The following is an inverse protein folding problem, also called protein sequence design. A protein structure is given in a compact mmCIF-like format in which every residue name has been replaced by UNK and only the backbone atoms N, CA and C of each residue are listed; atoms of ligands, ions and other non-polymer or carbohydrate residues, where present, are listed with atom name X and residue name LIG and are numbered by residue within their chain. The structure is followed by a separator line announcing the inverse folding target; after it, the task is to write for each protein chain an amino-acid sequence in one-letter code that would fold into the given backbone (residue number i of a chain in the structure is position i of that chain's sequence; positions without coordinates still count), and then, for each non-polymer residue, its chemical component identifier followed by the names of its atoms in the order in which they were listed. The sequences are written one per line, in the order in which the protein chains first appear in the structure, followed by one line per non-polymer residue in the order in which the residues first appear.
data_IF_696141135133
#
_entry.id   IF_696141135133
#
_cell.length_a   1.000
_cell.length_b   1.000
_cell.length_c   1.000
_cell.angle_alpha   90.00
_cell.angle_beta   90.00
_cell.angle_gamma   90.00
#
_symmetry.space_group_name_H-M   'P 1'
#
loop_
_entity.id
_entity.type
_entity.pdbx_description
1 polymer ?
#
# COMPACT_ATOMS: atom_id res chain seq x y z
N UNK A 1 29.98 -7.19 -12.43
CA UNK A 1 29.66 -7.14 -13.98
C UNK A 1 28.69 -6.13 -14.01
N UNK A 2 28.71 -5.14 -14.80
CA UNK A 2 28.15 -3.72 -14.59
C UNK A 2 27.07 -3.99 -15.14
N UNK A 3 25.99 -3.23 -13.44
CA UNK A 3 24.61 -3.37 -13.61
C UNK A 3 23.70 -2.24 -14.77
N UNK A 4 24.18 -2.26 -16.01
CA UNK A 4 23.60 -1.28 -17.23
C UNK A 4 22.32 -1.70 -17.81
N UNK A 5 21.38 -1.75 -16.94
CA UNK A 5 20.40 -1.93 -17.86
C UNK A 5 19.94 -0.99 -19.20
N UNK A 6 20.74 -1.34 -20.36
CA UNK A 6 20.29 -0.90 -21.49
C UNK A 6 19.27 -1.86 -22.53
N UNK A 7 18.20 -2.00 -22.44
CA UNK A 7 17.52 -2.77 -23.04
C UNK A 7 16.48 -2.47 -24.55
N UNK A 8 16.11 -3.70 -25.07
CA UNK A 8 15.14 -3.17 -26.40
C UNK A 8 14.27 -2.05 -25.97
N UNK A 9 13.38 -2.23 -24.71
CA UNK A 9 12.35 -1.19 -24.29
C UNK A 9 12.63 0.31 -24.58
N UNK A 10 14.05 0.82 -23.82
CA UNK A 10 14.37 1.88 -23.60
C UNK A 10 15.10 2.37 -24.93
N UNK A 11 15.32 1.75 -25.68
CA UNK A 11 16.40 1.74 -26.98
C UNK A 11 15.38 2.59 -27.82
N UNK A 12 13.90 1.58 -27.94
CA UNK A 12 12.91 1.53 -28.85
C UNK A 12 12.44 3.13 -28.38
N UNK A 13 11.90 3.29 -26.98
CA UNK A 13 11.48 4.57 -26.19
C UNK A 13 12.18 6.10 -27.02
N UNK A 14 13.80 5.87 -26.81
CA UNK A 14 14.72 6.78 -27.82
C UNK A 14 14.25 6.84 -28.68
N UNK A 15 14.51 5.92 -29.75
CA UNK A 15 14.24 6.18 -30.96
C UNK A 15 12.77 6.56 -31.08
N UNK A 16 11.97 6.32 -30.52
CA UNK A 16 10.13 6.64 -30.54
C UNK A 16 10.24 8.19 -30.59
N UNK A 17 11.04 8.14 -29.75
CA UNK A 17 11.18 9.87 -29.21
C UNK A 17 11.69 11.03 -29.68
N UNK A 18 13.03 10.63 -30.45
CA UNK A 18 13.59 11.39 -31.26
C UNK A 18 13.51 11.52 -32.57
N UNK A 19 12.47 10.42 -33.50
CA UNK A 19 11.90 10.27 -34.51
C UNK A 19 11.16 11.53 -34.49
N UNK A 20 9.99 11.64 -33.56
CA UNK A 20 9.33 12.78 -33.43
C UNK A 20 10.15 14.08 -33.97
N UNK A 21 11.07 14.44 -33.50
CA UNK A 21 11.92 15.23 -33.39
C UNK A 21 12.69 15.88 -34.21
N UNK A 22 13.63 14.80 -35.34
CA UNK A 22 14.46 14.88 -36.15
C UNK A 22 13.59 13.24 -37.25
N UNK A 23 13.52 14.27 -38.88
CA UNK A 23 13.03 13.85 -39.97
C UNK A 23 14.13 12.74 -40.45
N UNK A 24 14.83 11.90 -39.70
CA UNK A 24 16.25 10.74 -40.23
C UNK A 24 15.38 9.65 -39.38
N UNK A 25 16.06 8.64 -39.43
CA UNK A 25 16.16 7.57 -39.63
C UNK A 25 17.04 7.27 -38.25
N UNK A 26 16.84 6.49 -36.90
CA UNK A 26 17.48 6.72 -36.06
C UNK A 26 17.50 4.72 -35.61
N UNK A 27 19.03 4.69 -35.21
CA UNK A 27 19.29 3.35 -34.32
C UNK A 27 19.83 3.53 -33.37
N UNK A 28 19.40 2.59 -32.35
CA UNK A 28 20.15 2.30 -31.24
C UNK A 28 20.41 0.74 -31.17
N UNK A 29 21.82 0.92 -30.65
CA UNK A 29 22.85 -0.30 -31.05
C UNK A 29 23.37 -0.87 -29.84
N UNK A 30 23.33 -1.63 -28.91
CA UNK A 30 24.02 -2.24 -27.65
C UNK A 30 25.51 -2.32 -27.64
N UNK A 31 25.87 -2.48 -27.02
CA UNK A 31 27.38 -2.73 -26.55
C UNK A 31 28.22 -4.08 -27.38
N UNK A 32 27.42 -4.59 -27.62
CA UNK A 32 28.04 -5.77 -28.98
C UNK A 32 27.44 -5.34 -30.51
N UNK A 33 27.02 -4.09 -30.52
CA UNK A 33 26.98 -3.52 -31.96
C UNK A 33 25.82 -4.00 -33.00
N UNK A 34 25.08 -4.54 -31.67
CA UNK A 34 23.10 -5.27 -32.51
C UNK A 34 22.24 -3.79 -32.22
N UNK A 35 21.35 -4.57 -33.52
CA UNK A 35 20.82 -2.88 -33.59
C UNK A 35 19.53 -2.83 -32.53
N UNK A 36 19.31 -2.67 -31.22
CA UNK A 36 18.02 -2.86 -30.45
C UNK A 36 16.62 -1.59 -30.11
N UNK A 37 16.64 -1.14 -31.03
CA UNK A 37 16.24 -0.05 -31.37
C UNK A 37 16.46 0.46 -32.82
N UNK A 38 15.12 0.66 -33.47
CA UNK A 38 14.95 1.27 -34.55
C UNK A 38 13.62 2.01 -35.09
N UNK A 39 13.96 2.74 -36.41
CA UNK A 39 12.67 3.55 -36.66
C UNK A 39 12.40 2.72 -37.84
N UNK A 40 12.93 1.70 -38.48
CA UNK A 40 12.68 0.47 -39.63
C UNK A 40 12.99 -1.00 -38.54
N UNK A 41 11.44 -1.88 -38.40
CA UNK A 41 11.68 -2.10 -37.77
C UNK A 41 12.20 -3.73 -37.71
N UNK A 42 12.47 -3.65 -39.37
CA UNK A 42 13.43 -5.15 -40.40
C UNK A 42 14.37 -5.09 -39.39
N UNK A 43 15.24 -4.09 -39.19
CA UNK A 43 16.78 -4.19 -39.10
C UNK A 43 17.38 -4.23 -37.71
N UNK A 44 15.91 -4.60 -36.41
CA UNK A 44 16.23 -4.92 -35.21
C UNK A 44 16.71 -6.66 -35.61
N UNK A 45 17.97 -6.66 -33.96
CA UNK A 45 18.62 -7.86 -34.15
C UNK A 45 19.65 -7.61 -35.72
N UNK A 46 19.90 -6.88 -36.22
CA UNK A 46 21.21 -6.89 -37.13
C UNK A 46 22.17 -6.44 -36.39
N UNK A 47 23.49 -6.71 -37.03
CA UNK A 47 24.96 -6.22 -36.40
C UNK A 47 25.07 -4.84 -37.49
N UNK A 48 25.36 -3.97 -37.06
CA UNK A 48 25.85 -2.75 -37.70
C UNK A 48 26.98 -2.17 -37.29
N UNK A 49 28.21 -2.44 -38.79
CA UNK A 49 29.55 -2.64 -38.59
C UNK A 49 30.07 -0.61 -38.07
N UNK A 50 29.37 -0.47 -38.49
CA UNK A 50 29.44 1.31 -38.30
C UNK A 50 29.36 1.72 -36.81
N UNK A 51 28.71 1.01 -35.85
CA UNK A 51 28.35 0.96 -34.49
C UNK A 51 29.64 -0.18 -33.73
N UNK A 52 30.08 -0.90 -34.36
CA UNK A 52 31.09 -1.47 -33.83
C UNK A 52 32.58 -0.57 -33.97
N UNK A 53 32.38 0.14 -35.28
CA UNK A 53 33.81 1.44 -35.18
C UNK A 53 33.50 2.54 -34.10
N UNK A 54 32.45 2.57 -33.98
CA UNK A 54 32.41 3.96 -32.68
C UNK A 54 32.63 3.59 -31.57
N UNK A 55 31.85 2.24 -31.18
CA UNK A 55 32.55 1.09 -29.91
C UNK A 55 34.18 1.03 -29.89
N UNK A 56 34.95 1.13 -31.02
CA UNK A 56 36.26 0.04 -30.66
C UNK A 56 37.33 1.70 -30.81
N UNK A 57 36.22 2.74 -31.34
CA UNK A 57 37.26 3.99 -31.08
C UNK A 57 36.67 4.95 -30.66
N UNK A 58 35.89 4.79 -29.89
CA UNK A 58 35.27 5.09 -28.72
C UNK A 58 35.23 6.99 -29.24
N UNK A 59 34.62 6.92 -30.65
CA UNK A 59 33.93 8.36 -30.71
C UNK A 59 33.16 8.41 -31.69
N UNK A 60 32.86 9.65 -32.59
CA UNK A 60 31.61 9.74 -33.72
C UNK A 60 32.32 9.24 -35.03
N UNK A 61 31.91 8.03 -35.71
CA UNK A 61 31.60 7.63 -36.70
C UNK A 61 30.98 8.33 -38.05
N UNK A 62 31.32 8.52 -38.96
CA UNK A 62 30.87 8.90 -39.96
C UNK A 62 31.02 7.99 -41.25
N UNK A 63 30.01 7.64 -42.09
CA UNK A 63 29.53 6.95 -42.80
C UNK A 63 29.04 7.43 -44.27
N UNK A 64 30.15 7.41 -45.49
CA UNK A 64 29.79 7.74 -46.51
C UNK A 64 29.61 6.69 -47.37
N UNK A 65 28.75 7.48 -48.66
CA UNK A 65 28.67 6.33 -49.64
C UNK A 65 29.92 5.66 -50.16
N UNK A 66 30.82 6.10 -50.01
CA UNK A 66 32.21 5.76 -50.95
C UNK A 66 32.67 4.33 -49.84
N UNK A 67 31.99 4.53 -48.37
CA UNK A 67 32.11 3.61 -47.15
C UNK A 67 31.26 2.75 -47.51
N UNK A 68 30.21 2.17 -48.28
CA UNK A 68 29.35 1.45 -48.33
C UNK A 68 29.48 0.15 -49.07
N UNK A 69 30.81 0.13 -49.89
CA UNK A 69 31.06 -1.02 -50.40
C UNK A 69 31.95 -2.10 -49.65
N UNK A 70 32.32 -1.44 -48.66
CA UNK A 70 33.16 -2.10 -47.89
C UNK A 70 32.69 -3.08 -46.22
N UNK A 71 31.57 -1.86 -45.66
CA UNK A 71 31.16 -2.44 -44.79
C UNK A 71 29.55 -3.22 -44.79
N UNK A 72 29.26 -4.31 -43.75
CA UNK A 72 27.47 -4.69 -44.18
C UNK A 72 26.72 -3.48 -43.53
N UNK A 73 25.91 -3.98 -44.03
CA UNK A 73 24.34 -3.43 -43.17
C UNK A 73 24.17 -2.05 -42.96
N UNK A 74 25.23 -0.97 -43.79
CA UNK A 74 25.44 0.56 -43.62
C UNK A 74 24.78 1.38 -44.46
N UNK A 75 24.01 2.10 -43.67
CA UNK A 75 23.51 3.78 -44.74
C UNK A 75 24.02 4.65 -44.37
N UNK A 76 24.27 5.61 -45.12
CA UNK A 76 25.44 6.94 -45.17
C UNK A 76 24.77 7.34 -44.20
N UNK A 77 25.54 7.98 -43.19
CA UNK A 77 25.30 8.76 -41.58
C UNK A 77 26.26 9.00 -40.73
N UNK A 78 25.71 8.93 -39.51
CA UNK A 78 26.81 8.62 -37.99
C UNK A 78 26.23 8.18 -37.13
N UNK A 79 27.47 7.39 -36.59
CA UNK A 79 27.88 6.67 -35.08
C UNK A 79 27.62 7.51 -34.42
N UNK A 80 26.94 7.59 -32.98
CA UNK A 80 27.62 8.42 -31.66
C UNK A 80 28.16 7.57 -30.54
N UNK A 81 29.07 7.18 -30.12
CA UNK A 81 29.28 5.92 -29.13
C UNK A 81 28.31 6.69 -27.83
N UNK A 82 27.07 6.14 -27.09
CA UNK A 82 26.15 6.38 -26.05
C UNK A 82 26.96 6.28 -24.85
N UNK A 83 26.99 7.03 -23.89
CA UNK A 83 27.91 7.16 -22.57
C UNK A 83 26.34 7.10 -21.47
N UNK A 84 27.15 6.21 -20.16
CA UNK A 84 26.68 6.21 -18.93
C UNK A 84 27.55 6.04 -17.90
N UNK A 85 27.83 7.29 -17.04
CA UNK A 85 28.85 7.55 -16.48
C UNK A 85 30.28 7.41 -16.46
N UNK A 86 30.11 7.75 -17.84
CA UNK A 86 31.38 7.79 -18.60
C UNK A 86 32.02 6.96 -19.49
N UNK A 87 31.21 5.29 -19.45
CA UNK A 87 31.34 4.26 -19.52
C UNK A 87 30.52 4.08 -21.21
N UNK A 88 30.96 3.93 -22.59
CA UNK A 88 30.12 3.07 -23.47
C UNK A 88 29.42 2.39 -23.25
N UNK A 89 28.24 2.42 -23.41
CA UNK A 89 26.88 1.28 -23.24
C UNK A 89 26.54 0.91 -24.52
N UNK A 90 26.36 1.92 -25.55
CA UNK A 90 25.45 1.47 -26.35
C UNK A 90 26.26 2.35 -28.28
N UNK A 91 25.48 2.74 -28.90
CA UNK A 91 25.84 3.88 -29.73
C UNK A 91 24.41 4.11 -30.55
N UNK A 92 24.15 4.96 -31.06
CA UNK A 92 23.21 6.12 -31.89
C UNK A 92 23.53 5.97 -32.69
N UNK A 93 22.98 5.67 -34.01
CA UNK A 93 23.12 5.78 -35.42
C UNK A 93 21.95 6.63 -35.91
N UNK A 94 22.57 7.56 -36.87
CA UNK A 94 21.30 8.61 -37.49
C UNK A 94 22.05 8.19 -39.13
N UNK A 95 20.61 7.92 -39.88
CA UNK A 95 20.82 7.64 -41.52
C UNK A 95 20.46 8.72 -42.07
N UNK A 96 21.08 9.07 -43.09
CA UNK A 96 21.49 10.22 -44.25
C UNK A 96 22.40 11.48 -44.31
N UNK A 97 22.60 12.22 -45.16
CA UNK A 97 23.81 12.89 -45.99
C UNK A 97 24.82 13.15 -44.45
N UNK A 98 26.05 13.11 -44.50
CA UNK A 98 26.60 13.65 -43.19
C UNK A 98 26.64 14.64 -42.82
N UNK A 99 26.79 15.78 -43.91
CA UNK A 99 27.10 17.18 -43.43
C UNK A 99 26.03 17.86 -43.07
N UNK A 100 24.88 17.45 -42.81
CA UNK A 100 24.26 18.40 -41.76
C UNK A 100 23.69 17.67 -40.58
N UNK A 101 24.18 16.33 -40.45
CA UNK A 101 24.23 15.26 -39.40
C UNK A 101 24.29 15.22 -37.87
N UNK A 102 25.41 16.11 -37.99
CA UNK A 102 26.21 15.68 -36.82
C UNK A 102 25.75 16.65 -35.16
N UNK A 103 25.23 17.95 -35.43
CA UNK A 103 24.66 18.44 -34.43
C UNK A 103 23.31 18.13 -34.15
N UNK A 104 22.44 17.26 -35.13
CA UNK A 104 21.21 16.23 -34.62
C UNK A 104 21.74 15.65 -33.51
N UNK A 105 22.42 14.59 -34.20
CA UNK A 105 23.27 13.44 -33.42
C UNK A 105 23.97 13.56 -32.18
N UNK A 106 24.45 14.47 -31.70
CA UNK A 106 25.14 14.94 -30.62
C UNK A 106 23.95 15.35 -29.61
N UNK A 107 22.60 16.05 -30.36
CA UNK A 107 21.07 16.49 -29.64
C UNK A 107 20.43 14.93 -29.25
N UNK A 108 20.32 14.06 -30.13
CA UNK A 108 19.69 12.74 -30.08
C UNK A 108 20.53 11.93 -28.73
N UNK A 109 22.09 11.85 -29.13
CA UNK A 109 23.12 11.44 -28.19
C UNK A 109 22.72 11.99 -26.52
N UNK A 110 22.78 13.70 -26.13
CA UNK A 110 22.46 13.68 -25.30
C UNK A 110 21.17 13.23 -24.87
N UNK A 111 19.94 13.27 -25.66
CA UNK A 111 18.35 13.40 -25.41
C UNK A 111 18.50 11.38 -24.85
N UNK A 112 19.23 10.78 -25.45
CA UNK A 112 19.55 9.17 -25.06
C UNK A 112 20.44 8.89 -24.03
N UNK A 113 21.29 9.18 -23.35
CA UNK A 113 22.03 9.59 -22.14
C UNK A 113 21.27 10.46 -21.44
N UNK A 114 20.83 11.38 -21.52
CA UNK A 114 19.46 11.75 -20.08
C UNK A 114 18.08 10.57 -20.03
N UNK A 115 17.99 9.90 -21.11
CA UNK A 115 16.90 8.93 -20.70
C UNK A 115 17.33 7.67 -20.23
N UNK A 116 18.54 7.24 -20.36
CA UNK A 116 19.25 5.98 -19.75
C UNK A 116 19.83 6.56 -18.43
N UNK A 117 19.91 7.98 -18.03
CA UNK A 117 20.23 8.22 -16.67
C UNK A 117 18.61 8.81 -15.52
N UNK A 118 17.59 9.02 -16.57
CA UNK A 118 16.31 8.77 -16.24
C UNK A 118 15.77 7.28 -15.95
N UNK A 119 15.80 6.89 -16.46
CA UNK A 119 15.58 4.83 -16.03
C UNK A 119 16.48 4.33 -14.99
N UNK A 120 17.77 4.56 -14.61
CA UNK A 120 18.37 4.61 -13.84
C UNK A 120 18.14 5.01 -12.13
N UNK A 121 17.57 6.18 -12.52
CA UNK A 121 17.10 6.83 -11.41
C UNK A 121 15.70 6.24 -10.92
N UNK A 122 15.10 6.12 -11.57
CA UNK A 122 13.61 5.34 -11.66
C UNK A 122 13.65 3.87 -11.09
N UNK A 123 14.56 3.23 -11.50
CA UNK A 123 15.04 1.88 -11.09
C UNK A 123 15.35 1.89 -9.58
N UNK A 124 16.54 2.90 -9.31
CA UNK A 124 16.80 2.97 -7.81
C UNK A 124 15.99 3.81 -6.39
N UNK A 125 15.51 4.57 -7.20
CA UNK A 125 13.87 4.73 -6.30
C UNK A 125 12.98 3.45 -6.29
N UNK A 126 12.88 3.16 -7.12
CA UNK A 126 11.52 1.71 -6.51
C UNK A 126 12.23 0.79 -6.22
N UNK A 127 13.20 0.37 -6.04
CA UNK A 127 14.04 -1.00 -5.41
C UNK A 127 14.24 -0.12 -3.89
N UNK A 128 14.26 1.31 -3.47
CA UNK A 128 14.65 1.47 -2.59
C UNK A 128 13.16 1.96 -1.93
N UNK A 129 11.89 2.16 -2.76
CA UNK A 129 10.60 1.81 -2.45
C UNK A 129 10.21 0.62 -2.29
N UNK A 130 10.28 -0.68 -2.86
CA UNK A 130 10.37 -2.12 -2.34
C UNK A 130 10.97 -2.62 -0.97
N UNK A 131 12.38 -1.61 -0.79
CA UNK A 131 13.22 -2.36 0.22
C UNK A 131 12.37 -1.58 1.78
N UNK A 132 11.75 -0.57 1.56
CA UNK A 132 11.19 -0.07 2.54
C UNK A 132 9.74 -0.81 3.14
N UNK A 133 8.89 -0.95 1.68
CA UNK A 133 7.93 -1.68 1.56
C UNK A 133 8.03 -3.40 2.30
N UNK A 134 9.14 -3.92 2.27
CA UNK A 134 9.37 -5.10 2.57
C UNK A 134 10.25 -5.06 3.92
N UNK A 135 10.47 -3.78 4.86
CA UNK A 135 10.95 -3.45 5.81
C UNK A 135 9.47 -3.32 7.22
N UNK A 136 8.72 -2.96 6.02
CA UNK A 136 7.61 -2.31 6.54
C UNK A 136 6.26 -3.81 6.88
N UNK A 137 6.36 -4.79 6.44
CA UNK A 137 5.81 -6.11 5.86
C UNK A 137 6.72 -6.89 7.47
N UNK A 138 8.02 -6.58 7.42
CA UNK A 138 8.56 -7.54 8.18
C UNK A 138 7.99 -6.88 9.97
N UNK A 139 8.44 -5.23 9.82
CA UNK A 139 7.94 -5.24 11.62
C UNK A 139 6.67 -5.18 11.99
N UNK A 140 5.74 -5.45 11.05
CA UNK A 140 4.06 -5.73 11.38
C UNK A 140 4.09 -7.55 12.08
N UNK A 141 4.74 -8.09 11.31
CA UNK A 141 5.05 -9.46 11.74
C UNK A 141 5.42 -10.16 12.68
N UNK A 142 7.04 -9.25 12.97
CA UNK A 142 7.67 -9.77 13.88
C UNK A 142 7.00 -9.26 15.12
N UNK A 143 7.49 -9.99 16.32
CA UNK A 143 7.31 -9.35 17.73
C UNK A 143 8.64 -8.63 18.09
N UNK A 144 10.32 -9.28 17.92
CA UNK A 144 11.45 -8.93 18.13
C UNK A 144 12.20 -8.50 16.60
N UNK A 145 13.00 -7.58 17.08
CA UNK A 145 13.42 -6.96 16.13
C UNK A 145 15.09 -7.44 15.70
N UNK A 146 15.68 -8.35 14.95
CA UNK A 146 17.02 -8.89 14.92
C UNK A 146 18.07 -7.31 14.38
N UNK A 147 18.85 -7.94 14.88
CA UNK A 147 20.17 -6.63 14.50
C UNK A 147 20.38 -6.95 12.69
N UNK A 148 20.09 -7.70 12.11
CA UNK A 148 19.62 -7.64 10.47
C UNK A 148 18.49 -6.62 10.04
N UNK A 149 17.48 -6.66 10.84
CA UNK A 149 16.27 -6.02 10.85
C UNK A 149 16.79 -4.25 11.42
N UNK A 150 17.14 -4.24 12.13
CA UNK A 150 17.68 -2.59 12.53
C UNK A 150 18.89 -2.47 12.05
N UNK A 151 19.79 -2.55 11.32
CA UNK A 151 20.77 -2.27 10.43
C UNK A 151 20.38 -1.83 8.98
N UNK A 152 18.82 -2.60 8.60
CA UNK A 152 18.20 -2.22 7.39
C UNK A 152 17.82 -1.03 7.55
N UNK A 153 16.59 -1.25 8.69
CA UNK A 153 16.37 0.12 9.07
C UNK A 153 17.13 0.96 8.79
N UNK A 154 18.51 1.06 9.57
CA UNK A 154 19.27 2.35 9.46
C UNK A 154 19.82 2.60 8.69
N UNK A 155 19.90 1.33 7.35
CA UNK A 155 20.37 1.95 6.02
C UNK A 155 19.22 2.63 5.20
N UNK A 156 18.37 2.24 5.77
CA UNK A 156 16.94 3.53 4.63
C UNK A 156 16.38 4.35 5.40
N UNK A 157 17.47 4.82 6.51
CA UNK A 157 17.12 6.30 7.34
C UNK A 157 15.92 6.12 8.41
N UNK A 158 15.60 4.57 8.54
CA UNK A 158 14.42 4.50 9.55
C UNK A 158 14.94 4.34 10.98
N UNK A 159 14.49 5.26 11.68
CA UNK A 159 14.97 5.06 12.93
C UNK A 159 13.26 4.24 13.79
N UNK A 160 13.50 3.09 14.52
CA UNK A 160 12.85 2.14 15.14
C UNK A 160 12.81 2.66 16.25
N UNK A 161 13.28 3.36 16.78
CA UNK A 161 13.50 3.70 18.26
C UNK A 161 11.62 5.58 18.63
N UNK A 162 11.73 5.56 17.43
CA UNK A 162 10.47 6.66 17.18
C UNK A 162 9.01 6.07 17.40
N UNK A 163 8.14 5.83 17.88
CA UNK A 163 6.72 5.19 18.50
C UNK A 163 5.69 5.35 16.94
N UNK A 164 5.15 4.11 16.81
CA UNK A 164 4.01 4.54 15.98
C UNK A 164 2.98 3.65 16.63
N UNK A 165 2.25 3.94 15.44
CA UNK A 165 0.77 3.21 15.45
C UNK A 165 0.14 2.82 13.94
N UNK A 166 0.25 1.73 13.93
CA UNK A 166 -0.56 0.78 12.88
C UNK A 166 -2.06 1.78 12.38
N UNK A 167 -2.25 2.23 10.72
CA UNK A 167 -3.62 2.45 10.21
C UNK A 167 -3.85 1.48 9.08
N UNK A 168 -4.43 0.47 9.32
CA UNK A 168 -5.20 -0.41 8.39
C UNK A 168 -6.10 0.09 7.42
N UNK A 169 -5.41 -0.11 6.21
CA UNK A 169 -6.16 0.80 5.27
C UNK A 169 -7.26 -0.47 4.24
N UNK A 170 -7.95 -0.79 3.79
CA UNK A 170 -8.80 -1.58 3.06
C UNK A 170 -9.72 -0.79 1.40
N UNK A 171 -9.42 -1.18 0.73
CA UNK A 171 -9.92 -1.14 -0.53
C UNK A 171 -10.91 -1.75 -0.32
N UNK A 172 -12.68 -1.59 -1.06
CA UNK A 172 -13.45 -1.91 -1.13
C UNK A 172 -13.51 -2.06 -2.80
N UNK A 173 -12.76 -3.11 -3.45
CA UNK A 173 -12.68 -3.97 -4.45
C UNK A 173 -13.79 -4.01 -5.12
N UNK A 174 -14.97 -3.99 -4.75
CA UNK A 174 -16.08 -5.26 -5.10
C UNK A 174 -15.66 -6.14 -5.64
N UNK A 175 -16.03 -6.95 -6.75
CA UNK A 175 -15.86 -7.96 -7.58
C UNK A 175 -14.96 -7.22 -8.94
N UNK A 176 -14.00 -6.77 -8.73
CA UNK A 176 -13.06 -6.51 -9.56
C UNK A 176 -11.94 -7.18 -9.79
N UNK A 177 -11.54 -7.62 -10.99
CA UNK A 177 -10.58 -8.64 -11.57
C UNK A 177 -9.10 -7.78 -10.87
N UNK A 178 -7.87 -8.95 -10.82
CA UNK A 178 -6.92 -8.34 -9.80
C UNK A 178 -6.31 -7.42 -10.60
N UNK A 179 -6.56 -7.53 -11.88
CA UNK A 179 -5.35 -6.56 -12.72
C UNK A 179 -6.34 -4.91 -12.16
N UNK A 180 -7.54 -5.03 -11.78
CA UNK A 180 -7.95 -3.53 -11.62
C UNK A 180 -7.80 -2.89 -9.79
N UNK A 181 -8.16 -3.94 -9.20
CA UNK A 181 -7.31 -4.05 -8.14
C UNK A 181 -6.11 -3.62 -7.49
N UNK A 182 -4.89 -4.17 -8.17
CA UNK A 182 -3.71 -3.63 -7.98
C UNK A 182 -3.64 -2.13 -8.94
N UNK A 183 -4.08 -1.65 -9.73
CA UNK A 183 -4.49 -0.59 -10.48
C UNK A 183 -4.58 0.97 -9.37
N UNK A 184 -5.39 0.43 -8.63
CA UNK A 184 -6.35 1.14 -7.60
C UNK A 184 -5.44 1.38 -6.53
N UNK A 185 -4.89 0.10 -6.13
CA UNK A 185 -3.79 0.56 -4.77
C UNK A 185 -2.61 1.07 -5.06
N UNK A 186 -2.21 0.99 -6.74
CA UNK A 186 -0.60 1.64 -6.97
C UNK A 186 -1.39 2.99 -7.45
N UNK A 187 -2.56 3.48 -7.45
CA UNK A 187 -3.42 5.22 -7.47
C UNK A 187 -2.93 5.63 -6.03
N UNK A 188 -4.01 4.96 -4.77
CA UNK A 188 -3.96 4.84 -3.16
C UNK A 188 -2.72 5.28 -3.25
N UNK A 189 -1.62 4.21 -3.65
CA UNK A 189 -0.12 4.45 -2.75
C UNK A 189 0.77 5.91 -3.29
N UNK A 190 0.49 6.39 -4.53
CA UNK A 190 0.38 8.14 -4.85
C UNK A 190 0.31 8.84 -4.05
N UNK A 191 -1.50 8.67 -3.82
CA UNK A 191 -2.31 10.03 -3.25
C UNK A 191 -1.32 9.89 -1.84
N UNK A 192 -1.29 8.93 -1.15
CA UNK A 192 -1.10 8.96 -0.32
C UNK A 192 0.71 9.39 0.10
N UNK A 193 1.34 9.48 -0.69
CA UNK A 193 3.05 9.76 -0.91
C UNK A 193 2.96 11.25 -1.58
N UNK A 194 1.53 11.80 -2.05
CA UNK A 194 2.02 13.18 -2.54
C UNK A 194 2.56 14.02 -0.94
N UNK A 195 2.97 15.68 -1.68
CA UNK A 195 3.47 16.52 -0.89
C UNK A 195 2.00 17.43 -0.20
N UNK A 196 1.58 16.57 1.04
CA UNK A 196 0.51 17.60 1.47
C UNK A 196 -0.62 16.41 1.94
N UNK A 197 -0.58 15.54 1.77
CA UNK A 197 -1.07 14.30 2.21
C UNK A 197 -0.71 13.45 4.39
N UNK A 198 0.48 13.57 3.77
CA UNK A 198 1.22 12.81 5.20
C UNK A 198 1.70 14.19 5.66
N UNK A 199 0.81 14.43 6.99
CA UNK A 199 1.37 15.62 8.25
C UNK A 199 2.44 15.23 8.56
N UNK A 200 3.95 16.34 8.52
CA UNK A 200 5.05 15.35 8.64
C UNK A 200 5.73 14.73 7.56
N UNK A 201 7.22 15.45 7.09
CA UNK A 201 7.92 14.98 6.03
C UNK A 201 8.79 13.75 6.83
N UNK A 202 8.12 13.23 7.77
CA UNK A 202 8.72 12.08 8.11
C UNK A 202 7.91 10.67 7.79
N UNK A 203 8.62 10.46 6.75
CA UNK A 203 8.60 9.32 5.67
C UNK A 203 7.52 8.19 6.03
N UNK A 204 5.81 8.84 5.77
CA UNK A 204 5.02 7.70 6.01
C UNK A 204 5.53 6.10 5.55
N UNK A 205 5.91 5.17 6.13
CA UNK A 205 6.04 3.67 6.44
C UNK A 205 4.69 3.04 5.56
N UNK A 206 4.86 2.26 4.43
CA UNK A 206 3.88 1.65 4.22
C UNK A 206 4.44 0.28 3.15
N UNK A 207 2.95 -0.32 3.25
CA UNK A 207 3.10 -1.90 2.82
C UNK A 207 1.96 -1.90 2.19
N UNK A 208 1.76 -2.59 0.78
CA UNK A 208 0.84 -3.39 0.76
C UNK A 208 0.68 -4.82 0.85
N UNK A 209 -0.08 -5.23 1.87
CA UNK A 209 -0.38 -6.48 2.69
C UNK A 209 -0.88 -7.48 1.55
N UNK A 210 -2.00 -7.30 1.31
CA UNK A 210 -3.10 -8.37 0.35
C UNK A 210 -3.77 -7.30 -1.28
N UNK A 211 -4.27 -7.92 -1.89
CA UNK A 211 -5.25 -6.99 -2.98
C UNK A 211 -6.21 -5.44 -2.88
N UNK A 212 -6.22 -5.87 -1.57
CA UNK A 212 -7.11 -5.36 -0.78
C UNK A 212 -6.46 -4.50 0.64
N UNK A 213 -5.64 -4.62 0.87
CA UNK A 213 -5.00 -4.62 2.09
C UNK A 213 -3.84 -3.79 2.05
N UNK A 214 -3.53 -2.33 2.97
CA UNK A 214 -2.82 -1.68 3.09
C UNK A 214 -2.08 -1.31 4.41
N UNK A 215 -1.17 -1.38 5.30
CA UNK A 215 -0.89 -1.26 6.66
C UNK A 215 0.29 0.49 5.73
N UNK A 216 0.09 1.47 7.14
CA UNK A 216 0.54 2.85 7.03
C UNK A 216 0.97 2.63 8.50
N UNK A 217 2.31 3.02 8.91
CA UNK A 217 2.60 2.69 10.26
C UNK A 217 2.98 4.37 10.60
N UNK A 218 2.50 5.03 11.37
CA UNK A 218 1.82 6.48 11.69
C UNK A 218 3.12 7.06 13.06
N UNK A 219 3.77 7.79 13.34
CA UNK A 219 4.62 8.24 14.16
C UNK A 219 3.09 8.58 14.70
N UNK A 220 3.79 8.38 16.59
CA UNK A 220 2.98 9.53 17.26
C UNK A 220 3.31 10.92 17.19
N UNK A 221 2.66 11.64 17.85
CA UNK A 221 2.81 13.47 17.82
C UNK A 221 4.15 13.40 18.27
N UNK A 222 5.07 14.73 17.74
CA UNK A 222 6.32 15.50 18.16
C UNK A 222 6.79 15.30 19.50
N UNK A 223 5.96 14.89 20.60
CA UNK A 223 6.54 14.76 21.95
C UNK A 223 6.06 13.52 22.11
N UNK A 224 6.67 12.44 21.31
CA UNK A 224 5.63 10.67 20.96
C UNK A 224 5.30 10.54 22.11
N UNK A 225 3.89 11.75 22.38
CA UNK A 225 2.37 10.92 23.23
C UNK A 225 1.23 10.41 22.12
N UNK A 226 0.59 9.37 22.99
CA UNK A 226 -0.31 8.89 22.32
C UNK A 226 -1.44 8.99 22.71
N UNK A 227 -1.95 9.85 21.58
CA UNK A 227 -3.35 10.60 21.50
C UNK A 227 -4.35 10.47 20.85
N UNK A 228 -5.23 9.27 21.07
CA UNK A 228 -6.14 8.32 19.73
C UNK A 228 -6.66 9.47 18.75
N UNK A 229 -7.40 11.06 19.97
CA UNK A 229 -8.44 11.56 18.99
C UNK A 229 -7.62 12.50 17.77
N UNK A 230 -6.67 12.82 18.46
CA UNK A 230 -5.49 13.66 17.53
C UNK A 230 -5.36 12.56 16.07
N UNK A 231 -5.24 11.11 16.49
CA UNK A 231 -5.14 10.27 15.05
C UNK A 231 -6.16 10.16 14.80
N UNK A 232 -7.60 9.69 14.95
CA UNK A 232 -8.82 9.84 14.61
C UNK A 232 -9.08 11.03 13.68
N UNK A 233 -9.05 12.13 14.07
CA UNK A 233 -8.77 13.16 13.55
C UNK A 233 -8.02 13.28 12.09
N UNK A 234 -6.60 12.92 12.32
CA UNK A 234 -6.03 12.69 10.89
C UNK A 234 -6.50 12.01 10.04
N UNK A 235 -6.62 11.55 10.87
CA UNK A 235 -7.48 9.82 9.80
C UNK A 235 -8.79 10.40 9.30
N UNK A 236 -9.46 10.72 9.62
CA UNK A 236 -10.65 11.56 8.70
C UNK A 236 -10.12 12.17 7.73
N UNK A 237 -9.69 13.36 8.45
CA UNK A 237 -9.25 14.46 7.17
C UNK A 237 -8.69 13.36 5.99
N UNK A 238 -7.93 12.15 6.08
CA UNK A 238 -7.17 11.88 5.15
C UNK A 238 -8.47 11.42 4.48
N UNK A 239 -9.38 10.46 5.45
CA UNK A 239 -10.76 10.28 4.11
C UNK A 239 -11.06 10.84 3.56
N UNK A 240 -11.55 11.87 4.06
CA UNK A 240 -11.96 12.57 3.50
C UNK A 240 -11.96 13.28 2.24
N UNK A 241 -10.63 13.35 2.48
CA UNK A 241 -9.67 14.01 0.94
C UNK A 241 -9.81 12.93 -0.05
N UNK A 242 -9.35 11.39 0.51
CA UNK A 242 -9.39 10.40 -0.19
C UNK A 242 -10.86 10.60 -1.42
N UNK A 243 -11.76 10.49 -0.02
CA UNK A 243 -12.89 10.39 -1.10
C UNK A 243 -13.49 11.64 -1.67
N UNK A 244 -12.86 12.77 -1.83
CA UNK A 244 -12.97 13.96 -2.89
C UNK A 244 -12.31 13.87 -3.96
N UNK A 245 -11.13 13.04 -3.86
CA UNK A 245 -9.55 13.08 -4.96
C UNK A 245 -9.92 12.08 -5.89
N UNK A 246 -10.88 10.96 -5.37
CA UNK A 246 -10.68 9.38 -5.58
C UNK A 246 -12.30 8.76 -5.85
N UNK A 247 -12.45 7.80 -6.33
CA UNK A 247 -13.78 7.38 -6.27
C UNK A 247 -13.74 5.85 -5.84
N UNK A 248 -12.12 5.78 -4.92
CA UNK A 248 -11.88 4.31 -4.63
C UNK A 248 -13.05 4.77 -3.23
N UNK A 249 -13.18 3.25 -2.76
CA UNK A 249 -14.17 2.88 -1.46
C UNK A 249 -13.45 2.61 -0.96
N UNK A 250 -13.06 3.44 0.25
CA UNK A 250 -11.73 3.20 1.21
C UNK A 250 -12.46 2.75 2.70
N UNK A 251 -11.65 2.20 3.35
CA UNK A 251 -12.16 1.90 4.87
C UNK A 251 -10.84 2.26 5.52
N UNK A 252 -10.95 2.67 6.76
CA UNK A 252 -9.70 2.89 7.76
C UNK A 252 -9.59 2.35 8.93
N UNK A 253 -8.78 1.83 9.09
CA UNK A 253 -8.52 1.37 10.81
C UNK A 253 -7.36 1.79 11.67
N UNK A 254 -7.58 2.20 12.79
CA UNK A 254 -6.89 2.92 13.72
C UNK A 254 -6.55 1.82 14.54
N UNK A 255 -5.14 1.16 14.67
CA UNK A 255 -5.20 0.29 16.20
C UNK A 255 -4.76 0.95 17.24
N UNK A 256 -4.11 0.16 18.30
CA UNK A 256 -3.92 1.15 19.46
C UNK A 256 -2.51 1.20 19.71
N UNK A 257 -1.54 1.87 20.17
CA UNK A 257 -0.11 2.08 20.58
C UNK A 257 0.44 1.57 21.42
N UNK A 258 1.39 0.29 21.59
CA UNK A 258 1.51 -0.51 22.98
C UNK A 258 3.06 -0.20 22.87
N UNK A 259 3.56 -0.03 24.08
CA UNK A 259 4.88 0.30 24.05
C UNK A 259 5.61 -1.09 24.34
N UNK A 260 7.01 -0.44 24.25
CA UNK A 260 7.97 -2.06 23.67
C UNK A 260 8.24 -2.60 22.73
N UNK A 261 8.73 -4.14 22.82
CA UNK A 261 9.05 -5.08 22.10
C UNK A 261 7.09 -5.82 21.42
N UNK A 262 7.42 -5.60 20.16
CA UNK A 262 5.89 -6.24 19.56
C UNK A 262 5.20 -5.32 20.13
N UNK A 263 5.36 -4.08 20.19
CA UNK A 263 4.00 -3.00 20.25
C UNK A 263 3.55 -2.56 18.55
N UNK A 264 4.31 -2.78 17.37
CA UNK A 264 4.09 -2.25 16.36
C UNK A 264 2.94 -3.66 15.66
N UNK A 265 3.55 -4.83 15.67
CA UNK A 265 2.91 -5.67 15.57
C UNK A 265 1.61 -5.87 16.34
N UNK A 266 1.25 -5.53 17.60
CA UNK A 266 0.05 -5.86 18.27
C UNK A 266 -1.03 -4.67 17.70
N UNK A 267 0.02 -3.59 17.66
CA UNK A 267 -0.69 -2.11 16.99
C UNK A 267 -1.59 -2.49 15.70
N UNK A 268 -1.14 -3.43 14.96
CA UNK A 268 -1.36 -3.74 13.30
C UNK A 268 -2.41 -5.16 14.02
N UNK A 269 -2.15 -5.82 14.58
CA UNK A 269 -3.33 -6.94 14.86
C UNK A 269 -4.41 -6.10 15.49
N UNK A 270 -4.43 -5.39 16.29
CA UNK A 270 -5.97 -4.44 16.46
C UNK A 270 -6.27 -3.91 15.78
N UNK A 271 -5.38 -3.19 14.99
CA UNK A 271 -6.01 -2.14 14.03
C UNK A 271 -6.65 -3.25 13.00
N UNK A 272 -6.21 -4.32 12.53
CA UNK A 272 -6.85 -5.40 11.13
C UNK A 272 -8.27 -6.08 12.48
N UNK A 273 -8.27 -6.64 13.19
CA UNK A 273 -9.49 -6.69 14.44
C UNK A 273 -10.10 -5.45 14.21
N UNK A 274 -9.99 -4.29 14.83
CA UNK A 274 -10.69 -3.09 14.40
C UNK A 274 -11.49 -2.73 13.09
N UNK A 275 -11.01 -2.67 12.21
CA UNK A 275 -11.23 -3.03 10.81
C UNK A 275 -12.41 -4.29 10.63
N UNK A 276 -12.64 -5.21 10.74
CA UNK A 276 -13.72 -6.53 10.96
C UNK A 276 -15.15 -5.95 11.66
N UNK A 277 -14.61 -5.49 13.11
CA UNK A 277 -15.54 -5.44 14.10
C UNK A 277 -16.03 -4.04 13.39
N UNK A 278 -15.41 -2.99 13.32
CA UNK A 278 -16.06 -2.19 12.65
C UNK A 278 -16.82 -2.58 11.53
N UNK A 279 -16.78 -3.18 10.27
CA UNK A 279 -17.47 -3.25 9.94
C UNK A 279 -18.77 -4.44 9.71
N UNK A 280 -18.80 -4.69 10.52
CA UNK A 280 -19.78 -6.28 11.36
C UNK A 280 -20.68 -4.54 12.04
N UNK A 281 -19.84 -3.96 12.80
CA UNK A 281 -21.20 -3.62 13.82
C UNK A 281 -21.52 -1.65 12.87
N UNK A 282 -20.61 -1.37 12.76
CA UNK A 282 -20.79 0.13 11.73
C UNK A 282 -20.87 -0.13 10.24
N UNK A 283 -21.58 -1.00 9.23
CA UNK A 283 -21.14 -0.91 8.23
C UNK A 283 -20.97 0.23 7.43
N UNK A 284 -22.20 0.90 7.85
CA UNK A 284 -22.22 2.41 6.97
C UNK A 284 -21.05 3.43 7.24
N UNK A 285 -20.17 3.09 8.23
CA UNK A 285 -19.07 4.23 8.95
C UNK A 285 -17.38 3.25 7.87
N UNK A 286 -16.99 4.40 7.71
CA UNK A 286 -15.51 4.32 6.87
C UNK A 286 -14.19 4.67 7.71
N UNK A 287 -14.34 5.34 8.56
CA UNK A 287 -13.24 5.55 9.65
C UNK A 287 -13.24 4.39 11.45
N UNK A 288 -12.73 3.74 11.29
CA UNK A 288 -12.83 2.98 12.79
C UNK A 288 -11.72 3.41 14.01
N UNK A 289 -11.47 3.24 15.43
CA UNK A 289 -10.47 3.35 16.17
C UNK A 289 -10.87 2.92 17.35
N UNK A 290 -9.56 1.63 17.52
CA UNK A 290 -9.36 0.65 18.64
C UNK A 290 -10.38 1.31 20.00
N UNK A 291 -10.27 2.43 20.05
CA UNK A 291 -10.70 3.07 21.52
C UNK A 291 -12.17 2.79 21.84
N UNK A 292 -12.72 3.29 20.55
CA UNK A 292 -14.01 3.12 20.11
C UNK A 292 -14.92 1.53 20.10
N UNK A 293 -14.07 1.04 20.17
CA UNK A 293 -14.13 -0.81 20.18
C UNK A 293 -12.92 -1.60 20.45
N UNK A 294 -12.66 -1.66 22.03
CA UNK A 294 -11.69 -2.34 22.78
C UNK A 294 -12.22 -3.18 22.90
N UNK A 295 -13.25 -3.71 23.76
CA UNK A 295 -13.63 -4.71 24.37
C UNK A 295 -14.58 -5.57 23.04
N UNK A 296 -14.85 -5.26 21.90
CA UNK A 296 -15.06 -5.93 21.02
C UNK A 296 -13.55 -6.57 20.22
N UNK A 297 -12.57 -6.23 19.92
CA UNK A 297 -12.33 -6.17 19.56
C UNK A 297 -10.66 -7.18 20.18
N UNK A 298 -10.93 -6.76 21.50
CA UNK A 298 -10.11 -7.80 22.60
C UNK A 298 -10.70 -9.31 22.62
N UNK A 299 -12.04 -9.43 22.73
CA UNK A 299 -12.91 -10.55 22.37
C UNK A 299 -12.96 -10.97 20.92
N UNK A 300 -12.89 -10.92 19.94
CA UNK A 300 -12.70 -11.16 18.67
C UNK A 300 -11.21 -12.54 19.10
N UNK A 301 -10.34 -12.18 19.41
CA UNK A 301 -9.05 -13.59 19.93
C UNK A 301 -9.86 -14.74 20.44
N UNK A 302 -10.63 -14.33 21.29
CA UNK A 302 -11.77 -15.72 21.68
C UNK A 302 -12.64 -16.47 20.85
N UNK A 303 -13.14 -15.42 19.83
CA UNK A 303 -14.14 -16.45 18.78
C UNK A 303 -13.24 -17.91 18.29
N UNK A 304 -14.46 -18.55 18.37
CA UNK A 304 -14.20 -19.78 17.88
C UNK A 304 -13.63 -21.30 19.02
N UNK A 305 -12.69 -20.50 19.76
CA UNK A 305 -12.40 -21.14 20.78
C UNK A 305 -13.44 -21.82 21.68
N UNK A 306 -13.05 -23.12 22.35
CA UNK A 306 -13.94 -23.34 23.48
C UNK A 306 -14.50 -22.19 24.69
N UNK A 307 -13.53 -21.21 25.09
CA UNK A 307 -13.94 -20.27 26.20
C UNK A 307 -15.36 -19.43 25.10
N UNK A 308 -14.93 -19.21 24.12
CA UNK A 308 -16.49 -18.02 23.94
C UNK A 308 -17.67 -19.26 23.55
N UNK A 309 -17.85 -20.54 23.40
CA UNK A 309 -18.54 -21.45 23.80
C UNK A 309 -19.10 -21.05 25.09
N UNK A 310 -18.24 -21.28 26.21
CA UNK A 310 -18.74 -21.77 27.19
C UNK A 310 -19.25 -20.28 27.83
N UNK A 311 -18.62 -18.97 27.60
CA UNK A 311 -19.23 -17.64 27.80
C UNK A 311 -20.56 -17.31 27.11
N UNK A 312 -20.99 -17.95 25.55
CA UNK A 312 -22.24 -17.75 24.92
C UNK A 312 -23.48 -18.83 25.76
N UNK A 313 -23.06 -19.65 26.80
CA UNK A 313 -24.23 -20.79 26.90
C UNK A 313 -25.48 -20.05 27.45
N UNK A 314 -25.35 -18.87 28.36
CA UNK A 314 -26.17 -18.06 28.83
C UNK A 314 -27.22 -17.25 28.23
N UNK A 315 -26.84 -16.68 26.89
CA UNK A 315 -27.20 -16.19 25.47
C UNK A 315 -27.87 -17.28 24.90
N UNK A 316 -26.94 -18.27 24.36
CA UNK A 316 -27.72 -19.69 23.60
C UNK A 316 -29.14 -20.05 24.32
N UNK A 317 -29.16 -20.12 25.71
CA UNK A 317 -30.67 -20.59 26.53
C UNK A 317 -31.56 -19.47 26.14
N UNK A 318 -31.18 -18.24 26.19
CA UNK A 318 -32.06 -16.96 26.16
C UNK A 318 -32.43 -17.20 24.52
N UNK A 319 -31.67 -17.24 24.04
CA UNK A 319 -32.02 -17.24 22.26
C UNK A 319 -33.15 -18.09 22.11
N UNK A 320 -33.26 -19.87 22.58
CA UNK A 320 -33.54 -20.65 22.48
C UNK A 320 -34.81 -21.22 22.92
N UNK A 321 -35.58 -19.67 24.11
CA UNK A 321 -36.75 -19.44 24.54
C UNK A 321 -37.09 -18.10 23.93
N UNK A 322 -36.34 -17.08 23.11
CA UNK A 322 -36.66 -16.01 22.61
C UNK A 322 -36.78 -15.65 21.18
N UNK A 323 -38.13 -16.42 20.64
CA UNK A 323 -38.33 -17.09 18.90
C UNK A 323 -38.62 -15.34 18.51
N UNK A 324 -39.36 -14.43 19.23
CA UNK A 324 -39.51 -12.80 18.71
C UNK A 324 -38.19 -11.91 19.11
N UNK A 325 -37.09 -12.48 19.30
CA UNK A 325 -35.94 -11.84 20.11
C UNK A 325 -36.28 -10.17 21.40
N UNK A 326 -37.17 -10.81 21.59
CA UNK A 326 -37.80 -9.45 22.44
C UNK A 326 -37.12 -9.47 23.79
N UNK A 327 -36.77 -10.54 24.14
CA UNK A 327 -35.46 -10.25 25.61
C UNK A 327 -34.58 -10.07 25.01
N UNK A 328 -33.60 -10.49 23.79
CA UNK A 328 -32.24 -9.69 23.62
C UNK A 328 -32.41 -8.45 23.09
N UNK A 329 -33.57 -7.85 22.48
CA UNK A 329 -33.45 -6.85 22.41
C UNK A 329 -33.55 -5.64 23.63
N UNK A 330 -34.20 -6.30 24.77
CA UNK A 330 -34.25 -5.88 26.26
C UNK A 330 -32.93 -6.07 26.72
N UNK A 331 -31.99 -6.69 26.64
CA UNK A 331 -31.00 -6.89 27.25
C UNK A 331 -29.77 -6.07 26.67
N UNK A 332 -30.11 -6.15 25.10
CA UNK A 332 -28.85 -5.01 24.46
C UNK A 332 -29.27 -3.70 24.66
N UNK A 333 -30.53 -3.62 25.10
CA UNK A 333 -30.90 -2.25 25.48
C UNK A 333 -31.02 -1.56 26.72
N UNK A 334 -30.63 -2.67 27.68
CA UNK A 334 -30.65 -2.27 29.11
C UNK A 334 -29.24 -2.43 29.56
N UNK A 335 -28.14 -3.04 28.64
CA UNK A 335 -26.49 -2.83 28.26
C UNK A 335 -26.26 -0.92 28.10
N UNK A 336 -27.27 -0.94 26.72
CA UNK A 336 -26.63 0.21 26.49
C UNK A 336 -27.13 1.79 26.91
N UNK A 337 -28.17 1.57 27.60
CA UNK A 337 -28.77 2.68 28.76
C UNK A 337 -27.67 2.10 29.94
N UNK A 338 -26.66 2.18 30.11
CA UNK A 338 -25.71 1.71 31.76
C UNK A 338 -27.00 0.76 32.49
N UNK A 339 -27.60 -0.28 32.67
CA UNK A 339 -28.69 -0.65 33.44
C UNK A 339 -29.44 0.37 34.10
N UNK A 340 -29.86 1.21 33.30
CA UNK A 340 -31.32 2.19 33.93
C UNK A 340 -32.13 1.77 33.00
N UNK A 341 -33.06 1.39 34.59
CA UNK A 341 -34.10 0.86 34.08
C UNK A 341 -35.40 1.66 33.53
N UNK A 342 -35.40 2.60 34.07
CA UNK A 342 -36.30 3.82 33.81
C UNK A 342 -36.14 4.16 32.24
N UNK A 343 -35.00 4.68 31.98
CA UNK A 343 -34.11 5.02 30.66
C UNK A 343 -34.55 3.98 29.59
N UNK A 344 -34.28 2.76 30.15
CA UNK A 344 -34.51 1.78 29.28
C UNK A 344 -35.74 1.43 28.71
N UNK A 345 -36.74 1.51 29.98
CA UNK A 345 -38.03 1.61 29.43
C UNK A 345 -38.73 2.34 28.73
N UNK A 346 -38.65 3.65 29.19
CA UNK A 346 -38.94 4.67 28.06
C UNK A 346 -38.42 4.36 26.17
N UNK A 347 -36.76 3.97 26.18
CA UNK A 347 -36.09 3.87 24.47
C UNK A 347 -37.16 2.54 24.32
N UNK A 348 -37.29 1.91 25.18
CA UNK A 348 -38.18 0.43 24.51
C UNK A 348 -39.75 0.65 24.13
N UNK A 349 -39.95 2.08 24.59
CA UNK A 349 -41.82 2.14 24.73
C UNK A 349 -42.34 1.55 25.21
N UNK A 350 -42.16 1.01 26.40
CA UNK A 350 -42.71 -0.09 27.77
C UNK A 350 -42.96 0.38 28.91
N UNK A 351 -43.50 0.11 29.82
CA UNK A 351 -43.59 0.58 31.55
C UNK A 351 -42.57 0.06 32.31
N UNK A 352 -41.75 0.52 33.01
CA UNK A 352 -41.03 -0.21 33.64
C UNK A 352 -40.91 -1.30 34.15
N UNK A 353 -42.37 -1.36 34.58
CA UNK A 353 -42.75 -2.73 35.64
C UNK A 353 -42.63 -4.41 34.15
N UNK A 354 -42.96 -4.15 33.15
CA UNK A 354 -42.76 -4.85 31.85
C UNK A 354 -41.24 -4.99 32.07
N UNK A 355 -40.37 -4.04 32.03
CA UNK A 355 -39.07 -3.92 31.77
C UNK A 355 -38.54 -5.01 32.96
N UNK A 356 -38.92 -4.80 34.24
CA UNK A 356 -38.41 -5.55 35.33
C UNK A 356 -38.96 -6.55 35.29
N UNK A 357 -39.96 -7.43 34.79
CA UNK A 357 -40.73 -8.46 34.15
C UNK A 357 -40.06 -9.22 33.26
N UNK A 358 -39.81 -8.81 32.24
CA UNK A 358 -38.52 -9.23 31.42
C UNK A 358 -37.39 -9.57 31.63
N UNK A 359 -36.73 -8.59 32.59
CA UNK A 359 -35.35 -8.93 33.19
C UNK A 359 -35.74 -10.13 33.98
N UNK A 360 -36.70 -10.08 34.85
CA UNK A 360 -36.38 -11.33 35.37
C UNK A 360 -37.07 -12.75 34.90
N UNK A 361 -37.36 -12.46 33.66
CA UNK A 361 -37.81 -13.81 32.93
C UNK A 361 -36.27 -13.65 32.19
N UNK A 362 -35.45 -12.77 31.91
CA UNK A 362 -34.06 -13.43 31.23
C UNK A 362 -33.07 -13.55 32.52
N UNK A 363 -33.38 -13.39 33.78
CA UNK A 363 -32.33 -13.87 34.58
C UNK A 363 -33.05 -15.67 34.73
N UNK A 364 -34.41 -16.12 34.86
CA UNK A 364 -35.15 -17.31 35.15
C UNK A 364 -34.35 -18.38 33.25
N UNK A 365 -34.11 -17.52 32.73
CA UNK A 365 -33.87 -18.54 31.66
C UNK A 365 -32.01 -18.54 31.28
N UNK A 366 -31.76 -17.67 31.59
CA UNK A 366 -30.46 -18.21 31.81
C UNK A 366 -30.05 -18.36 32.94
N UNK A 367 -30.23 -18.87 33.77
CA UNK A 367 -30.04 -19.31 35.41
C UNK A 367 -28.78 -18.27 36.40
N UNK A 368 -29.04 -16.92 35.53
CA UNK A 368 -28.01 -16.05 35.95
C UNK A 368 -28.74 -14.93 37.19
N UNK A 369 -28.22 -14.62 37.84
CA UNK A 369 -28.81 -13.31 38.64
C UNK A 369 -28.33 -11.98 38.40
N UNK A 370 -28.96 -11.48 37.74
CA UNK A 370 -29.02 -9.71 37.12
C UNK A 370 -28.58 -8.57 38.49
N UNK A 371 -29.26 -8.93 39.61
CA UNK A 371 -28.57 -8.18 40.65
C UNK A 371 -26.61 -8.05 40.77
N UNK A 372 -26.19 -9.32 40.52
CA UNK A 372 -25.03 -9.77 40.97
C UNK A 372 -23.34 -9.01 39.32
N UNK A 373 -23.08 -8.28 39.64
CA UNK A 373 -22.10 -7.69 38.99
C UNK A 373 -21.17 -8.88 37.81
N UNK A 374 -20.07 -10.18 38.12
CA UNK A 374 -19.91 -11.33 37.72
C UNK A 374 -21.10 -11.61 36.37
N UNK A 375 -22.35 -11.85 36.97
CA UNK A 375 -23.28 -12.25 36.38
C UNK A 375 -23.80 -11.42 35.33
N UNK A 376 -24.04 -9.92 35.29
CA UNK A 376 -24.33 -9.08 34.41
C UNK A 376 -23.04 -9.02 33.61
N UNK A 377 -21.83 -9.44 33.81
CA UNK A 377 -20.51 -9.03 33.08
C UNK A 377 -20.41 -9.82 32.35
N UNK A 378 -20.82 -11.46 32.45
CA UNK A 378 -20.96 -12.65 31.67
C UNK A 378 -21.95 -12.30 30.44
N UNK A 379 -23.52 -11.90 31.01
CA UNK A 379 -24.31 -11.53 29.96
C UNK A 379 -23.59 -10.61 28.75
N UNK A 380 -23.05 -9.33 29.21
CA UNK A 380 -23.03 -8.51 28.47
C UNK A 380 -21.40 -9.05 27.51
N UNK A 381 -20.74 -9.71 28.12
CA UNK A 381 -19.04 -10.77 27.31
C UNK A 381 -20.32 -11.47 25.97
N UNK A 382 -21.32 -12.44 26.70
CA UNK A 382 -22.30 -13.30 25.94
C UNK A 382 -22.73 -12.05 24.30
N UNK A 383 -22.74 -11.58 24.58
CA UNK A 383 -23.57 -10.18 23.64
C UNK A 383 -22.41 -9.56 22.94
N UNK A 384 -21.50 -9.06 23.41
CA UNK A 384 -20.36 -9.00 22.46
C UNK A 384 -19.79 -9.74 21.65
N UNK A 385 -19.52 -11.12 21.86
CA UNK A 385 -19.16 -11.91 21.06
C UNK A 385 -20.05 -12.48 20.01
N UNK A 386 -21.80 -12.59 20.51
CA UNK A 386 -22.98 -12.52 19.33
C UNK A 386 -22.74 -11.61 18.56
N UNK A 387 -22.55 -10.07 18.79
CA UNK A 387 -22.81 -8.62 17.69
C UNK A 387 -21.13 -8.89 17.10
N UNK A 388 -20.43 -9.95 16.84
CA UNK A 388 -19.54 -9.28 15.93
C UNK A 388 -18.76 -10.80 15.18
#
# INVERSE_FOLDING_TARGET
MSDYHFDATLAGAIVARTMQIIECNVNVMDATGRIIGSGDKERIGEIHEGALLALTQERIVTIDDASMHILQGVKPGINLPLRQDGVIVGVVGLTGQPDGLRQYGELVCMTAEMMLEQARLMQLLARNSRQREELVLNLIRCDTYSETVSEWARRLGIDLQKPRVALVVELDSGQLGVSTAMTELQQFQNLLTEPGMAPEREEGLMAIVSLTEMVVLQPLSEHGRWDPEAHLRRIQLLYQRLHDESPLRVRLALGNFFPGEGGLQRSYQTAKTTMKVGKQRQPDAHCYSYQDMALPVLLDSLRGGWQANELMLPLRRLRAMDGNGIFRKTLSSWFCYNLQNTVTANALYIHKNTLEYRLHRISDITGLNLSRVDDRLLLYIALQLEDG
#
